data_IF_079457513941
#
_entry.id   IF_079457513941
#
_cell.length_a   1.000
_cell.length_b   1.000
_cell.length_c   1.000
_cell.angle_alpha   90.00
_cell.angle_beta   90.00
_cell.angle_gamma   90.00
#
_symmetry.space_group_name_H-M   'P 1'
#
loop_
_entity.id
_entity.type
_entity.pdbx_description
1 polymer ?
#
# COMPACT_ATOMS: atom_id res chain seq x y z
N UNK A 1 -20.04 1.92 22.04
CA UNK A 1 -18.98 2.58 21.10
C UNK A 1 -18.26 3.73 21.55
N UNK A 2 -18.39 4.37 23.02
CA UNK A 2 -18.02 4.74 23.76
C UNK A 2 -16.84 4.40 24.76
N UNK A 3 -17.30 3.32 25.61
CA UNK A 3 -16.97 2.24 26.10
C UNK A 3 -15.85 1.67 25.35
N UNK A 4 -15.94 0.94 24.26
CA UNK A 4 -15.04 -0.07 23.14
C UNK A 4 -13.69 0.69 23.07
N UNK A 5 -14.14 1.82 22.90
CA UNK A 5 -12.56 2.68 22.41
C UNK A 5 -12.37 3.29 23.62
N UNK A 6 -13.04 3.32 24.85
CA UNK A 6 -11.86 3.93 25.86
C UNK A 6 -11.20 2.41 26.44
N UNK A 7 -11.86 1.35 26.44
CA UNK A 7 -10.89 -0.07 26.90
C UNK A 7 -9.71 -0.16 25.93
N UNK A 8 -9.87 0.47 24.31
CA UNK A 8 -8.71 -0.46 23.37
C UNK A 8 -8.00 1.00 23.40
N UNK A 9 -8.11 2.31 23.88
CA UNK A 9 -7.37 3.41 23.76
C UNK A 9 -6.36 3.21 25.54
N UNK A 10 -6.81 2.58 26.44
CA UNK A 10 -6.15 2.42 27.97
C UNK A 10 -4.88 1.20 27.89
N UNK A 11 -4.96 0.75 26.04
CA UNK A 11 -4.55 -0.32 26.14
C UNK A 11 -3.12 -0.29 24.58
N UNK A 12 -3.78 0.92 23.70
CA UNK A 12 -3.05 1.33 22.60
C UNK A 12 -3.01 2.74 22.73
N UNK A 13 -1.87 3.65 22.13
CA UNK A 13 -1.59 5.11 21.95
C UNK A 13 -3.14 5.48 21.97
N UNK A 14 -3.39 6.67 22.08
CA UNK A 14 -4.64 7.37 21.47
C UNK A 14 -5.09 7.46 19.74
N UNK A 15 -6.09 7.03 19.60
CA UNK A 15 -6.23 7.65 18.31
C UNK A 15 -6.23 8.90 18.12
N UNK A 16 -5.64 9.13 17.27
CA UNK A 16 -6.20 10.58 17.09
C UNK A 16 -6.76 10.31 15.87
N UNK A 17 -7.72 10.72 15.51
CA UNK A 17 -8.75 10.67 14.72
C UNK A 17 -8.59 11.88 13.78
N UNK A 18 -7.73 12.04 13.16
CA UNK A 18 -7.66 13.01 12.31
C UNK A 18 -7.32 12.47 10.84
N UNK A 19 -8.93 13.00 9.73
CA UNK A 19 -9.31 12.45 8.77
C UNK A 19 -7.86 12.74 7.77
N UNK A 20 -7.31 12.01 7.50
CA UNK A 20 -6.26 12.09 6.07
C UNK A 20 -6.85 12.99 5.13
N UNK A 21 -6.06 14.01 4.77
CA UNK A 21 -6.72 15.34 3.44
C UNK A 21 -5.97 14.93 1.62
N UNK A 22 -4.78 13.81 2.10
CA UNK A 22 -3.94 13.80 1.01
C UNK A 22 -4.66 12.10 0.93
N UNK A 23 -4.24 11.16 0.18
CA UNK A 23 -3.71 10.07 -0.70
C UNK A 23 -2.70 9.95 -0.89
N UNK A 24 -1.30 9.47 -0.52
CA UNK A 24 -0.16 8.82 -0.02
C UNK A 24 0.13 7.74 -1.24
N UNK A 25 0.90 7.96 -2.39
CA UNK A 25 1.30 6.80 -3.26
C UNK A 25 2.48 6.65 -4.14
N UNK A 26 3.09 5.69 -2.89
CA UNK A 26 4.43 5.07 -3.83
C UNK A 26 4.56 4.54 -5.23
N UNK A 27 4.98 5.62 -6.09
CA UNK A 27 4.99 5.19 -7.50
C UNK A 27 6.43 4.33 -8.10
N UNK A 28 7.24 3.76 -7.27
CA UNK A 28 8.59 3.12 -7.59
C UNK A 28 7.90 2.15 -8.01
N UNK A 29 9.14 2.00 -8.88
CA UNK A 29 8.92 0.40 -9.56
C UNK A 29 9.09 -0.88 -9.20
N UNK A 30 9.54 -1.29 -7.78
CA UNK A 30 9.18 -2.32 -7.36
C UNK A 30 8.36 -2.27 -6.69
N UNK A 31 7.08 -1.39 -5.77
CA UNK A 31 6.19 -1.65 -5.64
C UNK A 31 5.66 -1.93 -6.20
N UNK A 32 5.31 -1.42 -7.41
CA UNK A 32 4.37 -2.05 -8.76
C UNK A 32 5.00 -3.84 -9.02
N UNK A 33 5.88 -3.60 -8.94
CA UNK A 33 6.41 -4.68 -9.62
C UNK A 33 6.00 -6.14 -8.79
N UNK A 34 6.03 -6.10 -7.24
CA UNK A 34 5.54 -6.60 -6.41
C UNK A 34 3.95 -6.76 -6.32
N UNK A 35 3.38 -6.18 -6.51
CA UNK A 35 2.01 -6.58 -7.32
C UNK A 35 1.42 -6.83 -7.78
N UNK A 36 2.18 -7.47 -9.02
CA UNK A 36 2.26 -7.89 -10.57
C UNK A 36 2.72 -8.91 -10.51
N UNK A 37 3.65 -9.92 -9.31
CA UNK A 37 3.91 -11.04 -9.19
C UNK A 37 2.97 -12.29 -8.59
N UNK A 38 2.93 -13.42 -9.77
CA UNK A 38 2.19 -14.17 -9.13
C UNK A 38 2.63 -15.09 -8.45
N UNK A 39 4.06 -15.40 -7.76
CA UNK A 39 4.52 -16.11 -6.91
C UNK A 39 5.47 -15.78 -6.01
N UNK A 40 5.92 -15.77 -4.88
CA UNK A 40 6.74 -14.80 -4.27
C UNK A 40 7.37 -16.41 -3.97
N UNK A 41 8.52 -16.73 -4.35
CA UNK A 41 9.58 -17.54 -4.63
C UNK A 41 10.71 -16.76 -4.35
N UNK A 42 12.25 -16.71 -3.78
CA UNK A 42 13.12 -15.71 -3.32
C UNK A 42 12.99 -14.88 -5.07
N UNK A 43 12.74 -13.50 -4.53
CA UNK A 43 12.76 -12.92 -5.42
C UNK A 43 13.70 -11.97 -6.06
N UNK A 44 14.52 -12.52 -6.50
CA UNK A 44 15.46 -11.34 -7.20
C UNK A 44 15.26 -10.17 -7.97
N UNK A 45 14.37 -9.37 -7.63
CA UNK A 45 14.33 -8.39 -8.07
C UNK A 45 14.99 -7.55 -9.61
N UNK A 46 14.55 -7.64 -10.93
CA UNK A 46 15.88 -7.69 -11.89
C UNK A 46 16.35 -6.05 -11.42
N UNK A 47 17.66 -6.48 -11.86
CA UNK A 47 18.72 -5.29 -12.06
C UNK A 47 18.19 -4.65 -13.39
N UNK A 48 17.93 -3.35 -13.11
CA UNK A 48 17.99 -2.17 -13.68
C UNK A 48 20.14 -1.56 -13.50
N UNK A 49 20.60 -1.75 -14.43
CA UNK A 49 22.27 -1.39 -14.26
C UNK A 49 22.58 -0.69 -13.35
N UNK A 50 23.18 -1.59 -12.94
CA UNK A 50 24.15 -1.02 -11.34
C UNK A 50 23.04 -0.73 -9.69
N UNK A 51 22.07 -1.90 -9.59
CA UNK A 51 21.18 -1.91 -8.56
C UNK A 51 20.81 -3.38 -8.39
N UNK A 52 21.13 -4.12 -7.32
CA UNK A 52 20.74 -5.20 -7.41
C UNK A 52 19.75 -5.16 -5.88
N UNK A 53 18.75 -5.05 -6.25
CA UNK A 53 17.84 -5.28 -4.87
C UNK A 53 17.11 -6.71 -4.82
N UNK A 54 17.73 -7.58 -3.97
CA UNK A 54 17.30 -8.62 -3.64
C UNK A 54 16.22 -8.55 -2.72
N UNK A 55 14.53 -8.74 -3.01
CA UNK A 55 14.03 -8.56 -1.95
C UNK A 55 13.78 -10.49 -1.40
N UNK A 56 13.92 -10.50 -0.33
CA UNK A 56 13.40 -11.88 0.21
C UNK A 56 12.51 -12.15 0.75
N UNK A 57 11.51 -12.45 0.09
CA UNK A 57 9.54 -12.59 1.15
C UNK A 57 9.98 -13.53 2.09
N UNK A 58 10.19 -13.73 3.06
CA UNK A 58 9.85 -15.12 3.94
C UNK A 58 8.83 -14.59 4.96
N UNK A 59 8.16 -15.83 4.39
CA UNK A 59 6.39 -15.80 5.58
C UNK A 59 6.87 -16.45 6.95
N UNK A 60 7.23 -15.53 7.48
CA UNK A 60 7.10 -16.40 8.73
C UNK A 60 5.93 -17.19 9.59
N UNK A 61 5.81 -18.20 9.24
CA UNK A 61 4.88 -19.29 9.76
C UNK A 61 4.97 -19.53 11.32
N UNK A 62 4.15 -19.13 11.82
CA UNK A 62 4.01 -19.50 13.61
C UNK A 62 3.88 -21.32 13.21
N UNK A 63 4.08 -22.34 13.75
CA UNK A 63 3.86 -23.46 14.28
C UNK A 63 2.88 -23.90 14.13
N UNK A 64 1.61 -22.95 14.00
CA UNK A 64 0.38 -23.72 14.13
C UNK A 64 -0.59 -22.94 13.30
N UNK A 65 0.02 -22.05 12.04
CA UNK A 65 -1.02 -21.44 10.99
C UNK A 65 -0.31 -22.02 9.74
N UNK A 66 -0.95 -22.94 8.72
CA UNK A 66 -1.35 -23.05 7.43
C UNK A 66 -1.08 -21.84 6.72
N UNK A 67 -0.69 -21.43 6.10
CA UNK A 67 -0.99 -20.42 4.79
C UNK A 67 -1.08 -21.21 3.84
N UNK A 68 -2.38 -21.69 3.70
CA UNK A 68 -2.46 -22.38 2.09
C UNK A 68 -2.27 -21.61 1.62
N UNK A 69 -1.79 -21.52 0.55
CA UNK A 69 -1.66 -20.74 -0.90
C UNK A 69 -0.78 -19.73 -1.07
N UNK A 70 -0.04 -19.92 -2.38
CA UNK A 70 0.85 -18.22 -2.21
C UNK A 70 0.05 -17.13 -2.41
N UNK A 71 0.60 -16.81 -1.15
CA UNK A 71 0.21 -15.09 -0.98
C UNK A 71 1.19 -14.38 -2.01
N UNK A 72 -0.45 -13.04 -3.11
CA UNK A 72 0.26 -12.75 -4.30
C UNK A 72 -0.29 -11.27 -3.59
N UNK A 73 0.45 -10.52 -3.90
CA UNK A 73 0.08 -9.11 -3.73
C UNK A 73 -0.26 -8.41 -4.75
N UNK A 74 -1.40 -8.02 -4.52
CA UNK A 74 -2.00 -7.21 -5.32
C UNK A 74 -2.33 -5.93 -5.73
N UNK A 75 -2.87 -5.56 -6.56
CA UNK A 75 -2.97 -4.13 -6.71
C UNK A 75 -4.33 -3.42 -5.53
N UNK A 76 -4.81 -4.53 -5.44
CA UNK A 76 -5.71 -3.84 -3.96
C UNK A 76 -4.49 -3.86 -2.50
N UNK A 77 -4.06 -4.98 -2.17
CA UNK A 77 -2.75 -4.60 -1.13
C UNK A 77 -2.13 -3.58 -1.31
N UNK A 78 -2.05 -3.12 -2.46
CA UNK A 78 -1.01 -1.77 -2.46
C UNK A 78 -1.82 -0.65 -1.98
N UNK A 79 -3.32 -0.99 -2.50
CA UNK A 79 -4.39 0.41 -2.09
C UNK A 79 -4.82 0.21 -0.58
N UNK A 80 -4.61 -1.03 0.46
CA UNK A 80 -4.49 -1.35 1.08
C UNK A 80 -3.15 -0.19 2.35
N UNK A 81 -1.89 -0.49 1.68
CA UNK A 81 -0.80 0.04 1.40
C UNK A 81 -0.53 1.51 1.63
N UNK A 82 -1.23 1.96 0.79
CA UNK A 82 -1.24 3.65 0.50
C UNK A 82 -2.33 4.06 1.67
N UNK A 83 -3.20 3.55 1.82
CA UNK A 83 -4.37 3.82 2.87
C UNK A 83 -3.77 3.96 4.42
N UNK A 84 -2.74 2.99 4.29
CA UNK A 84 -2.01 2.87 5.81
C UNK A 84 -1.21 4.52 6.10
N UNK A 85 0.18 4.48 4.98
CA UNK A 85 0.74 5.40 4.41
C UNK A 85 0.22 6.91 4.58
N UNK A 86 -0.70 7.15 4.58
CA UNK A 86 -2.18 8.29 4.28
C UNK A 86 -1.85 8.41 5.26
N UNK A 87 -2.29 7.59 6.18
CA UNK A 87 -2.83 7.39 7.93
C UNK A 87 -1.98 7.78 8.52
N UNK A 88 -0.42 7.76 8.53
CA UNK A 88 0.33 7.63 8.93
C UNK A 88 1.05 9.04 8.52
N UNK A 89 1.27 9.65 7.28
CA UNK A 89 1.73 10.85 7.40
C UNK A 89 0.40 11.95 7.76
N UNK A 90 -0.97 11.71 8.06
CA UNK A 90 -1.19 12.61 8.55
C UNK A 90 -1.43 12.27 9.88
N UNK A 91 -0.59 11.44 10.70
CA UNK A 91 0.11 12.19 12.01
C UNK A 91 -1.05 10.95 12.71
N UNK A 92 -1.14 9.90 12.14
CA UNK A 92 -2.17 9.02 13.30
C UNK A 92 -1.26 7.65 13.14
N UNK A 93 -0.87 7.29 14.51
CA UNK A 93 -0.28 5.60 14.81
C UNK A 93 -1.17 4.37 14.97
N UNK A 94 -2.72 4.91 15.03
CA UNK A 94 -3.32 4.13 14.82
C UNK A 94 -4.82 3.65 13.94
N UNK A 95 -5.06 3.07 13.73
CA UNK A 95 -6.34 2.88 13.04
C UNK A 95 -7.36 1.72 12.92
N UNK A 96 -8.57 2.30 12.62
CA UNK A 96 -9.82 1.32 12.28
C UNK A 96 -9.77 0.75 10.83
N UNK A 97 -11.09 -0.34 10.44
CA UNK A 97 -10.79 -1.02 8.98
C UNK A 97 -11.99 0.35 8.30
N UNK A 98 -12.62 0.97 8.89
CA UNK A 98 -13.79 2.11 8.43
C UNK A 98 -12.97 3.08 7.85
N UNK A 99 -11.79 3.24 9.08
CA UNK A 99 -10.51 4.99 8.64
C UNK A 99 -9.67 4.30 7.37
N UNK A 100 -9.38 3.63 7.69
CA UNK A 100 -8.25 2.52 6.67
C UNK A 100 -9.21 2.98 5.05
N UNK A 101 -10.51 2.40 5.16
CA UNK A 101 -11.43 2.28 4.05
C UNK A 101 -11.67 3.66 4.10
N UNK A 102 -11.79 4.83 4.89
CA UNK A 102 -11.83 6.16 3.95
C UNK A 102 -10.82 6.47 3.50
N UNK A 103 -9.68 6.28 3.99
CA UNK A 103 -8.37 7.15 3.56
C UNK A 103 -8.20 5.89 2.07
N UNK A 104 -8.90 4.86 1.39
CA UNK A 104 -8.72 4.24 -0.05
C UNK A 104 -9.33 4.88 -0.95
N UNK A 105 -10.54 5.37 -0.28
CA UNK A 105 -12.09 5.80 -0.79
C UNK A 105 -12.52 7.24 -0.92
N UNK A 106 -12.01 8.10 0.08
CA UNK A 106 -12.28 8.92 0.16
C UNK A 106 -13.62 9.47 1.12
N UNK A 107 -14.56 8.73 1.05
CA UNK A 107 -15.92 8.32 1.86
C UNK A 107 -15.52 9.07 2.96
N UNK A 108 -16.45 9.88 3.19
CA UNK A 108 -16.47 10.53 4.74
C UNK A 108 -18.25 9.84 5.10
N UNK A 109 -17.52 8.97 6.59
CA UNK A 109 -18.53 8.30 7.43
C UNK A 109 -18.95 6.82 6.45
N UNK A 110 -17.68 6.16 5.93
CA UNK A 110 -18.23 4.84 5.40
C UNK A 110 -18.85 3.53 6.05
N UNK A 111 -19.87 3.19 5.80
CA UNK A 111 -20.55 2.05 5.97
C UNK A 111 -19.89 0.94 5.37
N UNK A 112 -19.35 0.08 5.64
CA UNK A 112 -18.42 -0.79 5.45
C UNK A 112 -18.85 -2.35 5.24
N UNK A 113 -19.19 -2.81 4.05
CA UNK A 113 -20.09 -3.99 4.12
C UNK A 113 -19.26 -5.06 4.80
N UNK A 114 -20.08 -5.86 5.59
CA UNK A 114 -19.15 -6.64 6.41
C UNK A 114 -18.20 -7.75 6.08
N UNK A 115 -18.68 -7.83 4.63
CA UNK A 115 -17.45 -8.75 4.08
C UNK A 115 -16.37 -8.33 3.61
N UNK A 116 -16.23 -6.79 3.11
CA UNK A 116 -15.34 -5.99 2.63
C UNK A 116 -14.50 -5.91 3.83
N UNK A 117 -14.98 -5.52 5.31
CA UNK A 117 -14.33 -5.33 6.42
C UNK A 117 -13.49 -6.73 6.57
N UNK A 118 -14.35 -8.25 6.30
CA UNK A 118 -13.10 -9.29 6.90
C UNK A 118 -11.99 -10.03 5.38
N UNK A 119 -12.50 -9.35 4.57
CA UNK A 119 -11.26 -9.31 3.29
C UNK A 119 -10.21 -8.16 3.72
N UNK A 120 -10.81 -6.68 3.84
CA UNK A 120 -9.04 -6.06 4.18
C UNK A 120 -8.40 -6.88 5.92
N UNK A 121 -9.46 -7.10 6.68
CA UNK A 121 -8.57 -8.08 7.92
C UNK A 121 -7.99 -8.93 7.26
N UNK A 122 -8.18 -9.89 6.57
CA UNK A 122 -7.48 -10.78 5.74
C UNK A 122 -6.36 -10.62 5.17
N UNK A 123 -6.51 -9.38 4.29
CA UNK A 123 -5.36 -8.90 4.06
C UNK A 123 -4.18 -8.48 5.06
N UNK A 124 -4.59 -7.27 5.61
CA UNK A 124 -3.82 -6.73 6.93
C UNK A 124 -2.94 -8.09 7.47
N UNK A 125 -4.21 -8.89 8.00
CA UNK A 125 -3.52 -10.05 8.66
C UNK A 125 -2.26 -10.66 8.16
N UNK A 126 -2.15 -10.93 6.55
CA UNK A 126 -1.55 -11.31 5.30
C UNK A 126 -0.17 -10.86 5.57
N UNK A 127 -0.33 -9.57 5.09
CA UNK A 127 0.78 -8.35 4.57
C UNK A 127 1.93 -7.81 6.43
N UNK A 128 0.92 -8.18 7.20
CA UNK A 128 1.87 -8.21 8.34
C UNK A 128 2.46 -9.33 9.58
N UNK A 129 2.50 -10.27 8.82
CA UNK A 129 3.07 -11.55 8.70
C UNK A 129 4.36 -11.56 7.65
N UNK A 130 4.42 -10.88 6.56
CA UNK A 130 5.25 -10.74 5.94
C UNK A 130 6.41 -9.97 6.13
N UNK A 131 7.58 -10.65 5.86
CA UNK A 131 9.32 -10.65 6.56
C UNK A 131 9.43 -9.93 5.01
N UNK A 132 9.79 -8.50 4.83
CA UNK A 132 10.81 -7.79 3.55
C UNK A 132 12.36 -8.04 3.93
N UNK A 133 13.08 -7.98 3.01
CA UNK A 133 14.47 -7.25 3.19
C UNK A 133 14.57 -6.78 2.12
N UNK A 134 15.28 -5.46 1.97
CA UNK A 134 15.52 -4.65 1.06
C UNK A 134 16.83 -4.10 1.19
N UNK A 135 18.20 -3.87 0.04
CA UNK A 135 19.08 -3.86 0.13
C UNK A 135 18.98 -1.90 -0.62
N UNK A 136 19.52 -1.22 -0.09
CA UNK A 136 19.47 -0.03 0.02
C UNK A 136 20.53 1.07 -0.58
N UNK A 137 21.35 0.25 -0.39
CA UNK A 137 23.16 0.55 -0.59
C UNK A 137 22.92 1.90 -1.00
N UNK A 138 22.56 1.56 -2.66
CA UNK A 138 22.83 2.09 -3.77
C UNK A 138 21.95 3.59 -3.80
N UNK A 139 20.88 3.25 -3.21
CA UNK A 139 19.54 4.04 -2.99
C UNK A 139 20.61 5.38 -1.98
N UNK A 140 20.65 4.92 -0.79
CA UNK A 140 21.46 5.58 0.40
C UNK A 140 22.87 6.71 -0.04
N UNK A 141 23.52 5.36 -1.15
CA UNK A 141 24.81 6.48 -1.31
C UNK A 141 24.29 7.36 -2.60
N UNK A 142 23.41 7.78 -3.24
CA UNK A 142 23.16 8.41 -4.27
C UNK A 142 22.05 9.61 -3.84
N UNK A 143 21.77 9.01 -2.19
CA UNK A 143 20.62 10.13 -1.26
C UNK A 143 22.12 10.89 -0.65
N UNK A 144 23.35 10.34 -0.90
CA UNK A 144 24.09 11.10 -0.13
C UNK A 144 24.78 12.24 -0.56
N UNK A 145 25.12 11.87 -1.80
CA UNK A 145 25.53 12.41 -3.14
C UNK A 145 24.88 14.12 -3.41
N UNK A 146 23.36 13.80 -3.31
CA UNK A 146 22.63 14.28 -3.26
C UNK A 146 22.54 15.37 -2.10
N UNK A 147 22.64 15.37 -1.40
CA UNK A 147 22.40 16.38 -0.33
C UNK A 147 23.87 17.02 0.60
N UNK A 148 25.02 16.54 -0.34
CA UNK A 148 26.18 16.56 0.00
C UNK A 148 27.16 16.21 1.24
N UNK A 149 26.41 15.09 1.79
CA UNK A 149 26.33 14.74 2.67
C UNK A 149 28.00 13.68 2.80
N UNK A 150 29.13 14.14 3.61
CA UNK A 150 30.10 13.27 3.28
C UNK A 150 29.96 11.24 3.77
N UNK A 151 31.02 11.14 3.23
CA UNK A 151 31.52 9.18 4.03
C UNK A 151 30.78 8.57 3.09
N UNK A 152 30.39 9.02 1.62
CA UNK A 152 29.39 7.95 0.79
C UNK A 152 30.52 6.59 0.70
N UNK A 153 31.87 6.78 0.48
CA UNK A 153 32.83 6.11 0.04
C UNK A 153 33.38 4.58 1.15
N UNK A 154 32.23 4.89 2.74
CA UNK A 154 32.32 4.50 4.16
C UNK A 154 31.24 3.59 3.92
N UNK A 155 29.87 3.36 2.98
CA UNK A 155 28.51 3.07 2.98
C UNK A 155 29.05 1.39 2.46
N UNK A 156 29.52 0.86 3.12
CA UNK A 156 29.80 -0.42 2.56
C UNK A 156 28.07 -1.44 1.93
N UNK A 157 27.19 -1.50 3.07
CA UNK A 157 25.98 -1.79 2.91
C UNK A 157 25.09 -1.05 3.64
N UNK A 158 23.64 -0.83 2.87
CA UNK A 158 22.49 -0.71 4.15
C UNK A 158 21.50 -0.96 3.99
N UNK A 159 20.56 -2.37 4.53
CA UNK A 159 19.64 -2.87 4.37
C UNK A 159 18.38 -2.26 5.20
N UNK A 160 17.09 -2.61 4.77
CA UNK A 160 15.78 -2.64 5.35
C UNK A 160 15.24 -4.20 5.85
N UNK A 161 15.90 -4.45 7.10
CA UNK A 161 14.90 -5.89 7.25
C UNK A 161 13.76 -5.78 8.27
N UNK A 162 12.77 -6.03 7.84
CA UNK A 162 11.40 -5.92 8.48
C UNK A 162 10.08 -6.66 8.08
N UNK A 163 9.09 -6.36 8.83
CA UNK A 163 8.04 -6.81 8.32
C UNK A 163 7.57 -5.57 6.87
N UNK A 164 6.58 -6.15 5.85
CA UNK A 164 5.60 -5.60 4.69
C UNK A 164 5.17 -4.58 5.12
N UNK A 165 4.34 -5.10 6.30
CA UNK A 165 3.22 -3.74 7.21
C UNK A 165 3.51 -3.77 8.42
N UNK A 166 4.54 -3.25 9.36
CA UNK A 166 4.94 -3.28 10.83
C UNK A 166 3.58 -2.86 11.57
N UNK A 167 2.98 -3.80 11.86
CA UNK A 167 1.26 -3.57 12.47
C UNK A 167 1.07 -4.47 13.71
N UNK A 168 0.85 -4.19 15.02
CA UNK A 168 0.14 -4.18 16.17
C UNK A 168 -1.27 -4.83 15.42
N UNK A 169 -1.65 -5.57 15.90
CA UNK A 169 -3.68 -5.88 16.03
C UNK A 169 -3.83 -5.54 17.36
N UNK A 170 -4.94 -4.87 17.98
CA UNK A 170 -5.52 -5.19 19.06
C UNK A 170 -6.90 -5.68 19.25
N UNK A 171 -7.04 -6.51 20.09
CA UNK A 171 -8.66 -6.90 19.90
C UNK A 171 -9.28 -6.72 20.82
N UNK A 172 -10.08 -6.47 21.25
CA UNK A 172 -11.27 -6.27 22.67
C UNK A 172 -12.73 -6.69 22.39
N UNK A 173 -12.99 -7.37 23.59
CA UNK A 173 -14.22 -7.56 23.61
C UNK A 173 -15.15 -6.78 24.87
N UNK A 174 -16.09 -6.21 24.33
CA UNK A 174 -17.12 -5.56 24.79
C UNK A 174 -18.52 -5.56 24.91
N UNK A 175 -19.12 -5.83 26.17
CA UNK A 175 -20.71 -6.74 26.22
C UNK A 175 -20.62 -7.85 24.60
N UNK A 176 -19.87 -8.45 24.42
CA UNK A 176 -19.93 -9.19 23.40
C UNK A 176 -19.93 -8.58 22.00
N UNK A 177 -19.40 -7.45 22.15
CA UNK A 177 -19.31 -6.93 20.94
C UNK A 177 -17.52 -6.72 20.48
N UNK A 178 -16.97 -7.55 19.81
CA UNK A 178 -15.19 -7.43 19.28
C UNK A 178 -15.26 -6.25 18.36
N UNK A 179 -14.15 -5.59 18.74
CA UNK A 179 -13.47 -4.52 18.70
C UNK A 179 -12.09 -4.54 17.91
N UNK A 180 -11.97 -4.64 17.00
CA UNK A 180 -10.31 -3.83 16.30
C UNK A 180 -9.71 -3.33 16.22
N UNK A 181 -8.53 -2.89 16.04
CA UNK A 181 -7.63 -2.13 15.79
C UNK A 181 -6.54 -2.05 15.41
N UNK A 182 -5.51 -1.69 14.45
CA UNK A 182 -4.04 -1.71 14.14
C UNK A 182 -3.66 -0.50 14.97
N UNK A 183 -2.30 -0.54 15.01
CA UNK A 183 -1.08 0.48 15.74
C UNK A 183 0.01 -0.05 14.87
N UNK A 184 0.60 1.30 14.01
CA UNK A 184 1.47 1.27 13.50
C UNK A 184 2.43 1.10 14.03
N UNK A 185 3.37 0.71 14.18
CA UNK A 185 4.90 0.00 14.85
C UNK A 185 6.06 1.49 14.40
N UNK A 186 6.28 0.92 12.78
CA UNK A 186 6.97 1.37 11.98
C UNK A 186 6.53 1.86 10.46
N UNK A 187 7.58 2.82 9.86
CA UNK A 187 6.73 3.27 8.70
C UNK A 187 7.14 1.62 7.74
N UNK A 188 6.26 1.88 6.76
CA UNK A 188 6.06 0.59 5.65
C UNK A 188 7.76 0.42 4.97
N UNK A 189 8.74 -1.00 4.62
CA UNK A 189 9.41 -0.82 4.37
C UNK A 189 9.40 0.14 2.36
N UNK A 190 8.68 -0.49 1.97
CA UNK A 190 8.41 0.01 0.41
C UNK A 190 8.27 1.19 0.85
N UNK A 191 7.38 2.12 1.40
CA UNK A 191 7.32 3.74 1.37
C UNK A 191 8.67 4.04 1.98
N UNK A 192 9.01 3.61 2.81
CA UNK A 192 10.38 4.66 3.27
C UNK A 192 11.17 4.29 2.29
N UNK A 193 11.61 3.27 0.87
CA UNK A 193 12.23 3.28 -0.25
C UNK A 193 11.55 4.02 -1.54
N UNK A 194 10.56 4.07 -1.44
CA UNK A 194 9.85 5.09 -2.04
C UNK A 194 10.46 6.64 -1.78
N UNK A 195 10.45 6.87 -0.63
CA UNK A 195 10.99 7.99 -0.09
C UNK A 195 11.93 8.65 -0.17
N UNK A 196 12.89 7.63 0.11
CA UNK A 196 14.60 7.95 -0.87
C UNK A 196 14.51 7.66 -1.81
N UNK A 197 13.64 7.48 -2.69
CA UNK A 197 13.85 7.86 -4.34
C UNK A 197 13.21 8.67 -4.97
N UNK A 198 12.13 9.56 -3.84
CA UNK A 198 11.83 10.86 -4.06
C UNK A 198 10.35 10.41 -5.34
N UNK A 199 10.19 9.13 -5.40
CA UNK A 199 9.22 8.33 -6.20
C UNK A 199 7.13 8.13 -5.16
N UNK A 200 6.58 9.32 -4.98
CA UNK A 200 5.59 9.83 -3.88
C UNK A 200 4.89 10.33 -5.02
N UNK A 201 3.78 10.29 -5.33
CA UNK A 201 2.49 11.11 -5.90
C UNK A 201 1.74 11.31 -4.40
N UNK A 202 0.84 12.38 -4.54
CA UNK A 202 0.37 12.95 -3.31
C UNK A 202 -1.01 13.41 -4.18
N UNK A 203 -1.86 13.01 -3.82
CA UNK A 203 -3.25 13.07 -4.39
C UNK A 203 -4.71 13.58 -3.36
N UNK A 204 -5.08 15.03 -3.70
CA UNK A 204 -6.42 14.70 -2.27
C UNK A 204 -7.37 14.09 -2.28
N UNK A 205 -7.62 13.60 -1.41
CA UNK A 205 -8.62 12.55 -0.96
C UNK A 205 -9.81 12.59 -1.65
N UNK A 206 -10.38 14.05 -2.02
CA UNK A 206 -11.48 13.92 -2.57
C UNK A 206 -11.45 13.93 -3.62
N UNK A 207 -10.42 13.68 -4.57
CA UNK A 207 -10.63 13.28 -5.67
C UNK A 207 -10.98 11.60 -5.95
N UNK A 208 -10.75 10.69 -4.83
CA UNK A 208 -11.04 9.13 -4.89
C UNK A 208 -12.73 9.36 -4.46
N UNK A 209 -13.46 10.51 -4.13
CA UNK A 209 -14.95 9.99 -3.95
C UNK A 209 -15.61 9.90 -5.67
N UNK A 210 -14.88 9.48 -6.32
CA UNK A 210 -15.40 9.35 -7.79
C UNK A 210 -16.65 8.75 -7.25
N UNK A 211 -17.86 8.62 -8.37
CA UNK A 211 -19.36 7.45 -8.09
C UNK A 211 -19.21 6.08 -8.25
N UNK A 212 -18.22 5.68 -8.35
CA UNK A 212 -18.10 4.43 -8.81
C UNK A 212 -18.05 3.46 -7.29
N UNK A 213 -18.61 2.25 -7.50
CA UNK A 213 -18.56 1.32 -6.44
C UNK A 213 -17.39 0.71 -5.96
N UNK A 214 -16.94 1.06 -4.49
CA UNK A 214 -15.81 0.86 -4.01
C UNK A 214 -15.57 -0.55 -3.75
N UNK A 215 -14.64 -1.48 -4.41
CA UNK A 215 -14.14 -2.24 -4.53
C UNK A 215 -12.85 -3.21 -4.67
N UNK A 216 -12.87 -4.59 -4.55
CA UNK A 216 -10.85 -4.74 -5.36
C UNK A 216 -10.61 -4.55 -6.58
N UNK A 217 -11.47 -3.96 -7.34
CA UNK A 217 -11.23 -3.91 -8.82
C UNK A 217 -11.61 -2.60 -8.86
N UNK A 218 -12.27 -1.47 -8.22
CA UNK A 218 -12.35 0.21 -8.75
C UNK A 218 -11.53 0.30 -7.73
N UNK A 219 -11.52 0.32 -6.75
CA UNK A 219 -10.15 1.55 -5.57
C UNK A 219 -8.78 1.35 -6.84
N UNK A 220 -7.87 -0.10 -6.85
CA UNK A 220 -6.83 0.26 -8.12
C UNK A 220 -7.31 1.12 -8.88
N UNK A 221 -8.42 0.90 -9.60
CA UNK A 221 -8.49 1.34 -11.01
C UNK A 221 -8.60 3.17 -10.78
N UNK A 222 -9.38 3.11 -10.38
CA UNK A 222 -8.99 4.87 -9.29
C UNK A 222 -8.06 5.48 -9.12
N UNK A 223 -7.49 4.98 -8.30
CA UNK A 223 -5.88 5.21 -8.02
C UNK A 223 -4.92 5.41 -9.15
N UNK A 224 -4.86 4.26 -9.97
CA UNK A 224 -3.87 4.02 -11.06
C UNK A 224 -4.53 5.28 -12.47
N UNK A 225 -5.59 5.33 -12.26
CA UNK A 225 -6.37 6.66 -13.42
C UNK A 225 -5.61 8.01 -12.84
N UNK A 226 -5.64 7.89 -11.62
CA UNK A 226 -5.79 9.48 -10.95
C UNK A 226 -4.31 10.12 -10.59
N UNK A 227 -3.10 8.75 -10.30
CA UNK A 227 -2.00 8.68 -10.64
C UNK A 227 -1.10 9.12 -12.03
N UNK A 228 -1.83 8.43 -13.24
CA UNK A 228 -1.45 8.76 -14.54
C UNK A 228 -1.74 9.73 -14.95
N UNK A 229 -2.84 10.48 -14.72
CA UNK A 229 -3.55 12.02 -14.82
C UNK A 229 -2.59 13.03 -14.33
N UNK A 230 -2.31 12.65 -13.21
CA UNK A 230 -1.29 13.52 -12.37
C UNK A 230 0.06 13.93 -13.02
N UNK A 231 0.37 12.66 -13.44
CA UNK A 231 1.91 12.43 -13.80
C UNK A 231 1.76 13.33 -15.50
N UNK A 232 0.39 13.24 -15.83
CA UNK A 232 0.34 14.01 -17.29
C UNK A 232 0.45 15.02 -16.89
N UNK A 233 0.39 15.32 -15.79
CA UNK A 233 -0.01 17.32 -15.73
C UNK A 233 1.66 18.02 -15.51
N UNK A 234 2.70 17.01 -15.21
CA UNK A 234 3.81 17.43 -14.93
C UNK A 234 4.45 17.70 -16.41
N UNK A 235 4.81 19.25 -16.59
CA UNK A 235 5.25 19.79 -18.02
C UNK A 235 7.19 18.89 -18.28
N UNK A 236 7.29 18.63 -17.04
CA UNK A 236 8.72 18.44 -17.37
C UNK A 236 8.69 16.18 -17.44
N UNK A 237 7.93 15.54 -17.93
CA UNK A 237 7.96 14.57 -17.48
C UNK A 237 7.75 14.05 -19.11
N UNK A 238 8.44 14.27 -20.15
CA UNK A 238 9.01 13.99 -21.40
C UNK A 238 8.13 12.77 -22.04
N UNK A 239 8.61 11.79 -20.81
CA UNK A 239 8.13 10.68 -21.32
C UNK A 239 6.17 10.07 -21.25
N UNK A 240 5.94 10.64 -20.59
CA UNK A 240 4.45 10.61 -20.37
C UNK A 240 3.47 10.85 -21.67
N UNK A 241 2.89 9.85 -21.99
CA UNK A 241 2.04 9.89 -23.40
C UNK A 241 0.77 10.70 -22.58
N UNK A 242 -0.24 11.32 -23.67
CA UNK A 242 -0.67 11.64 -22.86
C UNK A 242 -2.58 10.91 -23.38
N UNK A 243 -2.00 9.71 -23.06
CA UNK A 243 -3.03 8.68 -23.48
C UNK A 243 -2.56 7.78 -22.03
N UNK A 244 -3.77 7.21 -22.09
CA UNK A 244 -3.52 5.73 -21.12
C UNK A 244 -4.19 4.91 -21.86
N UNK A 245 -3.47 3.86 -21.96
CA UNK A 245 -3.68 2.56 -22.80
C UNK A 245 -4.42 1.59 -21.56
N UNK A 246 -5.43 1.05 -22.58
CA UNK A 246 -6.54 -0.04 -21.70
C UNK A 246 -5.79 -1.29 -21.34
N UNK A 247 -4.69 -1.72 -22.12
CA UNK A 247 -3.31 -2.85 -21.81
C UNK A 247 -2.61 -2.56 -20.73
N UNK A 248 -2.57 -0.98 -20.69
CA UNK A 248 -1.71 -0.87 -19.48
C UNK A 248 -2.87 -0.50 -17.94
N UNK A 249 -3.63 -0.36 -18.09
CA UNK A 249 -5.22 -0.93 -16.81
C UNK A 249 -5.07 -2.07 -16.90
N UNK A 250 -5.52 -2.52 -18.04
CA UNK A 250 -5.43 -4.46 -17.74
C UNK A 250 -4.02 -4.94 -17.01
N UNK A 251 -3.02 -4.49 -17.45
CA UNK A 251 -1.99 -4.89 -17.09
C UNK A 251 -1.77 -4.66 -15.05
N UNK A 252 -2.13 -3.65 -14.95
CA UNK A 252 -2.00 -2.68 -13.86
C UNK A 252 -2.80 -3.58 -12.87
N UNK A 253 -4.21 -3.88 -13.37
CA UNK A 253 -5.45 -4.64 -12.49
C UNK A 253 -4.93 -6.16 -12.10
N UNK A 254 -3.66 -6.52 -12.65
CA UNK A 254 -3.94 -8.12 -12.88
C UNK A 254 -3.74 -8.84 -14.37
N UNK A 255 -3.23 -9.63 -14.55
CA UNK A 255 -3.46 -10.11 -15.96
C UNK A 255 -4.50 -11.01 -16.21
N UNK A 256 -5.15 -9.83 -17.12
CA UNK A 256 -7.15 -9.82 -17.33
C UNK A 256 -7.64 -10.38 -18.47
N UNK A 257 -6.14 -10.96 -19.65
CA UNK A 257 -6.36 -11.42 -20.75
C UNK A 257 -7.66 -12.20 -21.00
N UNK A 258 -7.59 -13.30 -20.15
CA UNK A 258 -9.10 -14.21 -20.06
C UNK A 258 -10.32 -13.86 -19.47
N UNK A 259 -9.97 -13.17 -18.99
CA UNK A 259 -11.43 -12.09 -18.54
C UNK A 259 -12.55 -10.97 -19.36
N UNK A 260 -13.05 -11.64 -20.20
CA UNK A 260 -13.72 -11.11 -21.03
C UNK A 260 -14.69 -9.45 -20.21
N UNK A 261 -15.70 -10.14 -19.18
CA UNK A 261 -16.54 -9.65 -18.68
C UNK A 261 -16.07 -8.25 -17.53
N UNK A 262 -14.78 -8.81 -16.97
CA UNK A 262 -14.02 -7.85 -16.18
C UNK A 262 -13.36 -6.96 -17.43
N UNK A 263 -13.10 -7.00 -18.40
CA UNK A 263 -12.50 -5.96 -19.66
C UNK A 263 -13.68 -5.17 -20.07
N UNK A 264 -14.68 -5.87 -20.18
CA UNK A 264 -15.94 -5.09 -20.28
C UNK A 264 -15.98 -3.91 -19.03
N UNK A 265 -16.48 -4.35 -17.95
CA UNK A 265 -16.67 -3.67 -16.83
C UNK A 265 -15.68 -2.86 -16.80
N UNK A 266 -14.25 -2.65 -17.01
CA UNK A 266 -13.51 -1.72 -16.93
C UNK A 266 -13.83 -0.72 -17.90
N UNK A 267 -14.22 -0.86 -19.14
CA UNK A 267 -14.07 -0.12 -20.25
C UNK A 267 -15.74 0.91 -19.64
N UNK A 268 -16.62 0.08 -19.07
CA UNK A 268 -17.68 0.88 -18.38
C UNK A 268 -17.63 1.84 -17.58
N UNK A 269 -16.61 1.90 -17.19
CA UNK A 269 -15.88 2.27 -15.69
C UNK A 269 -15.33 3.51 -16.31
N UNK A 270 -14.90 3.29 -17.60
CA UNK A 270 -13.41 4.54 -17.91
C UNK A 270 -14.38 5.23 -19.08
N UNK A 271 -15.35 4.94 -19.81
CA UNK A 271 -16.17 5.88 -20.17
C UNK A 271 -17.23 6.60 -20.36
N UNK A 272 -17.38 6.78 -18.96
CA UNK A 272 -17.80 7.92 -17.71
C UNK A 272 -17.05 9.23 -17.29
#
# INVERSE_FOLDING_TARGET
VREEISLLASVAPAIQAIRPKNYIMPIDPITNKLAQLKEFNEITVARRKNLTIQTAVTIDSPEHMRIDGNFQLTNYDKSIINGIVSILESGNSSFTVPMLYHAMTGKENPTVDDGLVEEIKAKLDAMRRLSINIDLTEEIKAHMIRRNIDGVDGVDSFTIDGYLLPLNKYTGVVNGKRSEMYQIIDTPPLYSYAKLKNQITTLPIDLLKAPLNNNATTIPLKTYLLSRIEGMKNQNNRLTRDKILFESIYRELGDLESDKKRKKRIRDYTEI
#
